data_IF_919728030397
#
_entry.id   IF_919728030397
#
_cell.length_a   1.000
_cell.length_b   1.000
_cell.length_c   1.000
_cell.angle_alpha   90.00
_cell.angle_beta   90.00
_cell.angle_gamma   90.00
#
_symmetry.space_group_name_H-M   'P 1'
#
loop_
_entity.id
_entity.type
_entity.pdbx_description
1 polymer ?
#
# COMPACT_ATOMS: atom_id res chain seq x y z
N UNK A 1 -27.26 28.79 1.30
CA UNK A 1 -27.62 27.23 0.62
C UNK A 1 -27.11 27.39 -0.59
N UNK A 2 -27.00 27.64 -1.16
CA UNK A 2 -26.45 27.54 -2.94
C UNK A 2 -25.20 27.53 -2.97
N UNK A 3 -24.50 28.40 -2.49
CA UNK A 3 -23.11 29.17 -2.74
C UNK A 3 -22.33 27.79 -1.97
N UNK A 4 -22.43 27.46 -1.02
CA UNK A 4 -21.73 26.18 0.15
C UNK A 4 -22.05 24.57 -1.17
N UNK A 5 -22.81 24.55 -1.80
CA UNK A 5 -23.26 22.68 -2.56
C UNK A 5 -22.33 22.86 -3.81
N UNK A 6 -22.64 24.26 -3.96
CA UNK A 6 -21.45 24.57 -5.45
C UNK A 6 -19.90 24.20 -5.38
N UNK A 7 -19.60 25.26 -4.58
CA UNK A 7 -18.20 25.07 -3.70
C UNK A 7 -17.87 23.44 -3.54
N UNK A 8 -18.77 23.04 -2.72
CA UNK A 8 -18.27 21.46 -2.25
C UNK A 8 -18.70 20.27 -3.35
N UNK A 9 -18.89 20.30 -4.86
CA UNK A 9 -19.60 20.00 -5.42
C UNK A 9 -18.24 19.48 -6.53
N UNK A 10 -17.88 21.44 -6.81
CA UNK A 10 -16.76 21.39 -7.57
C UNK A 10 -15.32 20.43 -7.03
N UNK A 11 -14.79 20.94 -5.72
CA UNK A 11 -13.92 20.51 -4.93
C UNK A 11 -13.55 18.56 -4.62
N UNK A 12 -14.96 18.34 -5.07
CA UNK A 12 -14.97 17.10 -4.54
C UNK A 12 -14.74 16.42 -6.14
N UNK A 13 -15.43 17.16 -7.49
CA UNK A 13 -15.12 16.28 -8.67
C UNK A 13 -13.95 17.04 -8.92
N UNK A 14 -12.59 17.80 -8.59
CA UNK A 14 -11.39 17.83 -8.86
C UNK A 14 -10.96 17.20 -8.02
N UNK A 15 -11.10 16.42 -6.90
CA UNK A 15 -10.55 15.20 -6.01
C UNK A 15 -10.83 14.02 -6.85
N UNK A 16 -11.83 13.90 -7.05
CA UNK A 16 -12.28 12.16 -7.86
C UNK A 16 -11.61 12.57 -8.93
N UNK A 17 -11.28 13.35 -9.85
CA UNK A 17 -10.84 13.21 -11.04
C UNK A 17 -8.89 13.23 -10.87
N UNK A 18 -8.36 13.98 -9.98
CA UNK A 18 -6.74 13.70 -9.31
C UNK A 18 -6.36 12.69 -9.51
N UNK A 19 -7.54 11.34 -8.18
CA UNK A 19 -7.17 10.23 -7.68
C UNK A 19 -7.62 9.51 -9.07
N UNK A 20 -8.85 9.77 -9.72
CA UNK A 20 -8.89 9.01 -10.98
C UNK A 20 -7.06 8.97 -11.86
N UNK A 21 -6.35 10.02 -12.21
CA UNK A 21 -5.68 10.41 -13.14
C UNK A 21 -4.69 9.44 -11.89
N UNK A 22 -4.39 9.45 -11.05
CA UNK A 22 -3.37 8.67 -10.52
C UNK A 22 -3.18 7.68 -10.41
N UNK A 23 -4.07 7.13 -10.53
CA UNK A 23 -4.88 5.31 -10.59
C UNK A 23 -4.30 5.43 -11.66
N UNK A 24 -5.01 5.84 -12.73
CA UNK A 24 -4.88 6.10 -14.12
C UNK A 24 -3.45 5.77 -14.64
N UNK A 25 -2.62 6.82 -14.37
CA UNK A 25 -0.89 6.74 -14.68
C UNK A 25 -0.52 5.42 -13.73
N UNK A 26 -0.97 5.18 -12.68
CA UNK A 26 -0.36 3.71 -12.16
C UNK A 26 -0.30 2.52 -13.00
N UNK A 27 -1.52 2.29 -13.48
CA UNK A 27 -1.99 1.08 -14.34
C UNK A 27 -1.43 1.64 -15.85
N UNK A 28 -1.48 2.70 -16.09
CA UNK A 28 -0.79 2.42 -17.29
C UNK A 28 1.18 2.54 -17.60
N UNK A 29 1.42 2.80 -16.22
CA UNK A 29 2.47 2.40 -15.97
C UNK A 29 2.76 0.68 -15.78
N UNK A 30 1.90 0.40 -14.75
CA UNK A 30 2.00 -1.18 -14.82
C UNK A 30 1.23 -2.28 -16.16
N UNK A 31 0.65 -1.57 -17.22
CA UNK A 31 0.73 -1.99 -18.53
C UNK A 31 2.06 -1.90 -19.28
N UNK A 32 2.52 -0.56 -19.06
CA UNK A 32 3.97 -0.82 -19.74
C UNK A 32 5.03 -2.02 -19.56
N UNK A 33 4.94 -2.01 -17.99
CA UNK A 33 5.82 -3.00 -17.58
C UNK A 33 5.19 -4.31 -17.51
N UNK A 34 4.20 -4.77 -17.52
CA UNK A 34 3.43 -5.84 -18.21
C UNK A 34 3.87 -6.45 -19.97
N UNK A 35 4.38 -5.54 -21.15
CA UNK A 35 4.85 -5.34 -21.93
C UNK A 35 6.04 -5.84 -22.57
N UNK A 36 6.85 -4.90 -21.24
CA UNK A 36 8.05 -5.55 -20.86
C UNK A 36 8.70 -6.54 -20.47
N UNK A 37 8.07 -7.36 -20.51
CA UNK A 37 7.89 -8.32 -19.38
C UNK A 37 7.94 -9.75 -20.44
N UNK A 38 6.39 -9.45 -21.56
CA UNK A 38 6.35 -10.08 -22.69
C UNK A 38 7.46 -10.27 -23.55
N UNK A 39 8.37 -9.12 -23.56
CA UNK A 39 9.25 -8.88 -24.44
C UNK A 39 10.97 -9.56 -23.43
N UNK A 40 10.35 -10.96 -22.59
CA UNK A 40 11.41 -11.25 -21.78
C UNK A 40 12.50 -10.11 -21.67
N UNK A 41 12.23 -8.71 -21.19
CA UNK A 41 13.45 -7.65 -20.93
C UNK A 41 13.22 -7.56 -19.26
N UNK A 42 12.22 -8.04 -18.51
CA UNK A 42 12.13 -7.95 -17.14
C UNK A 42 11.51 -8.81 -16.34
N UNK A 43 12.20 -9.44 -15.17
CA UNK A 43 11.42 -10.51 -14.31
C UNK A 43 10.36 -9.90 -13.58
N UNK A 44 9.73 -10.70 -13.01
CA UNK A 44 8.28 -10.70 -12.46
C UNK A 44 8.63 -9.79 -11.11
N UNK A 45 9.71 -10.15 -10.11
CA UNK A 45 9.84 -9.23 -8.86
C UNK A 45 10.13 -8.02 -9.53
N UNK A 46 10.97 -7.90 -10.39
CA UNK A 46 11.64 -6.04 -10.98
C UNK A 46 10.43 -5.37 -11.02
N UNK A 47 9.11 -6.01 -11.79
CA UNK A 47 8.00 -5.47 -12.35
C UNK A 47 7.70 -4.55 -11.03
N UNK A 48 7.18 -5.47 -10.34
CA UNK A 48 6.45 -5.05 -8.58
C UNK A 48 7.09 -3.82 -7.89
N UNK A 49 8.63 -4.03 -7.84
CA UNK A 49 9.14 -3.07 -7.11
C UNK A 49 9.13 -1.66 -7.94
N UNK A 50 9.39 -1.68 -9.29
CA UNK A 50 9.48 -0.56 -10.29
C UNK A 50 7.84 0.26 -9.85
N UNK A 51 6.92 -0.75 -9.92
CA UNK A 51 5.78 -0.18 -9.60
C UNK A 51 5.64 0.47 -8.52
N UNK A 52 6.15 0.22 -7.20
CA UNK A 52 6.23 0.73 -6.00
C UNK A 52 7.04 1.82 -5.83
N UNK A 53 8.13 1.73 -6.48
CA UNK A 53 9.29 3.14 -6.74
C UNK A 53 8.18 3.76 -7.48
N UNK A 54 8.14 3.85 -8.81
CA UNK A 54 7.19 4.98 -9.35
C UNK A 54 5.72 5.06 -8.43
N UNK A 55 5.19 4.80 -7.99
CA UNK A 55 4.10 4.97 -7.32
C UNK A 55 4.69 6.20 -5.69
N UNK A 56 5.57 5.64 -5.28
CA UNK A 56 6.35 7.01 -4.15
C UNK A 56 6.37 8.12 -5.19
N UNK A 57 7.00 8.01 -6.27
CA UNK A 57 7.50 9.37 -6.84
C UNK A 57 5.86 10.01 -7.79
N UNK A 58 4.82 9.71 -7.82
CA UNK A 58 3.29 10.13 -7.63
C UNK A 58 3.11 10.96 -6.60
N UNK A 59 2.75 9.75 -5.58
CA UNK A 59 2.54 10.00 -4.15
C UNK A 59 3.16 12.07 -3.48
N UNK A 60 4.66 11.74 -3.98
CA UNK A 60 5.33 12.56 -3.55
C UNK A 60 4.90 14.00 -4.46
N UNK A 61 4.82 13.79 -5.84
CA UNK A 61 4.34 14.81 -7.14
C UNK A 61 2.85 15.19 -6.31
N UNK A 62 2.17 14.46 -6.10
CA UNK A 62 0.33 14.53 -5.85
C UNK A 62 0.67 15.28 -4.27
N UNK A 63 1.33 15.20 -3.17
CA UNK A 63 1.36 16.16 -1.79
C UNK A 63 1.89 17.24 -2.27
N UNK A 64 3.15 17.60 -2.90
CA UNK A 64 3.69 18.72 -3.65
C UNK A 64 2.26 19.60 -4.29
N UNK A 65 2.16 19.27 -5.26
CA UNK A 65 1.06 19.72 -6.27
C UNK A 65 -0.57 20.29 -5.59
N UNK A 66 -1.48 18.93 -5.29
CA UNK A 66 -2.41 19.19 -4.89
C UNK A 66 -2.83 19.20 -3.77
N UNK A 67 -2.08 19.36 -2.75
CA UNK A 67 -2.86 19.57 -1.21
C UNK A 67 -2.91 21.12 -0.45
N UNK A 68 -3.94 21.01 -1.36
CA UNK A 68 -4.26 23.02 -0.86
C UNK A 68 -4.41 23.20 0.24
N UNK A 69 -4.32 24.73 1.01
CA UNK A 69 -4.74 24.86 2.50
C UNK A 69 -5.81 24.43 2.96
N UNK A 70 -6.49 24.65 1.83
CA UNK A 70 -8.57 24.92 1.98
C UNK A 70 -9.10 23.21 2.31
N UNK A 71 -8.43 22.09 1.67
CA UNK A 71 -8.33 21.23 1.48
C UNK A 71 -8.34 20.00 2.64
N UNK A 72 -6.98 20.51 2.95
CA UNK A 72 -6.21 20.11 4.29
C UNK A 72 -7.68 20.62 5.64
N UNK A 73 -8.08 22.07 5.71
CA UNK A 73 -8.91 22.19 6.57
C UNK A 73 -10.23 21.44 6.75
N UNK A 74 -10.94 21.53 5.26
CA UNK A 74 -12.05 20.48 5.55
C UNK A 74 -12.01 19.28 5.72
N UNK A 75 -10.84 18.76 5.36
CA UNK A 75 -10.52 17.30 5.73
C UNK A 75 -10.24 17.00 7.52
N UNK A 76 -9.53 18.05 7.57
CA UNK A 76 -9.09 18.38 9.07
C UNK A 76 -10.48 18.36 10.09
N UNK A 77 -11.58 19.36 9.34
CA UNK A 77 -12.57 19.50 10.54
C UNK A 77 -13.60 18.22 10.14
N UNK A 78 -13.33 17.80 9.97
CA UNK A 78 -14.45 16.26 9.45
C UNK A 78 -13.66 15.07 10.14
N UNK A 79 -12.67 15.15 10.47
CA UNK A 79 -11.70 13.91 10.53
C UNK A 79 -11.76 14.59 12.21
N UNK A 80 -11.44 15.32 12.98
CA UNK A 80 -11.70 16.23 14.07
C UNK A 80 -12.85 15.58 14.70
N UNK A 81 -14.15 15.64 14.48
CA UNK A 81 -15.37 15.36 14.67
C UNK A 81 -15.69 13.87 14.51
N UNK A 82 -15.31 12.99 13.85
CA UNK A 82 -15.06 11.73 13.67
C UNK A 82 -14.09 11.34 15.09
N UNK A 83 -13.26 12.03 15.41
CA UNK A 83 -12.67 11.25 16.00
C UNK A 83 -12.71 11.95 17.96
N UNK A 84 -13.16 13.45 17.71
CA UNK A 84 -14.05 13.18 18.91
C UNK A 84 -15.19 12.74 19.28
N UNK A 85 -16.41 12.43 18.18
CA UNK A 85 -17.40 11.43 18.53
C UNK A 85 -16.60 9.72 19.19
N UNK A 86 -15.44 9.18 18.77
CA UNK A 86 -14.84 8.11 19.09
C UNK A 86 -14.14 8.26 20.20
N UNK A 87 -13.50 9.61 20.34
CA UNK A 87 -13.10 9.45 22.09
C UNK A 87 -14.17 9.67 23.17
N UNK A 88 -15.45 10.23 22.76
CA UNK A 88 -16.18 10.45 23.57
C UNK A 88 -16.60 8.80 24.10
N UNK A 89 -16.91 8.03 22.85
CA UNK A 89 -17.50 6.91 23.33
C UNK A 89 -16.35 5.47 23.84
N UNK A 90 -15.13 6.35 24.21
CA UNK A 90 -14.23 5.42 24.83
C UNK A 90 -13.81 6.10 26.17
N UNK A 91 -14.27 6.06 27.48
CA UNK A 91 -14.12 6.75 28.58
C UNK A 91 -12.76 6.49 28.93
N UNK A 92 -11.71 5.95 28.12
CA UNK A 92 -10.49 5.88 28.87
C UNK A 92 -8.97 6.90 28.22
N UNK A 93 -9.65 6.94 26.84
CA UNK A 93 -8.60 7.79 25.96
C UNK A 93 -8.67 9.80 25.93
N UNK A 94 -9.00 10.12 26.96
CA UNK A 94 -9.27 10.83 27.16
C UNK A 94 -7.82 12.54 27.04
N UNK A 95 -6.14 11.42 27.06
CA UNK A 95 -5.12 11.98 26.97
C UNK A 95 -4.96 12.29 26.08
N UNK A 96 -5.59 11.65 24.67
CA UNK A 96 -4.58 11.85 23.84
C UNK A 96 -5.32 13.23 22.62
N UNK A 97 -4.33 14.34 22.64
CA UNK A 97 -4.78 15.63 22.07
C UNK A 97 -5.17 14.68 20.26
N UNK A 98 -6.57 14.91 20.17
CA UNK A 98 -6.91 14.91 19.21
C UNK A 98 -7.01 15.30 17.87
N UNK A 99 -6.35 17.14 18.00
CA UNK A 99 -5.98 17.80 16.93
C UNK A 99 -4.86 17.53 16.50
N UNK A 100 -3.78 17.20 17.14
CA UNK A 100 -2.28 16.39 16.60
C UNK A 100 -2.37 15.34 15.82
N UNK A 101 -3.16 14.36 16.54
CA UNK A 101 -3.25 12.94 16.02
C UNK A 101 -3.74 13.10 13.97
N UNK A 102 -5.01 13.83 14.08
CA UNK A 102 -5.10 14.87 13.04
C UNK A 102 -5.04 14.90 12.15
N UNK A 103 -3.85 15.97 12.14
CA UNK A 103 -2.57 16.46 11.32
C UNK A 103 -1.54 15.73 10.93
N UNK A 104 -1.45 14.71 11.98
CA UNK A 104 -0.55 13.27 11.32
C UNK A 104 -0.68 12.69 10.37
N UNK A 105 -2.60 12.59 10.58
CA UNK A 105 -3.59 11.25 9.84
C UNK A 105 -3.23 11.96 8.64
N UNK A 106 -3.74 12.95 8.21
CA UNK A 106 -4.22 14.29 6.99
C UNK A 106 -2.81 14.10 6.37
N UNK A 107 -1.41 14.01 6.79
CA UNK A 107 -0.19 14.17 6.13
C UNK A 107 0.15 12.69 5.38
N UNK A 108 -0.41 11.49 5.96
CA UNK A 108 0.00 10.37 5.67
C UNK A 108 -0.94 9.73 5.01
N UNK A 109 -2.21 10.40 4.76
CA UNK A 109 -3.15 9.96 3.77
C UNK A 109 -2.77 9.69 2.91
N UNK A 110 -1.49 10.20 1.66
CA UNK A 110 -1.83 10.05 0.23
C UNK A 110 -0.72 8.69 0.08
N UNK A 111 0.02 8.22 0.97
CA UNK A 111 0.74 7.09 1.18
C UNK A 111 -0.01 6.09 1.38
N UNK A 112 -1.11 6.04 2.83
CA UNK A 112 -2.02 5.14 3.02
C UNK A 112 -2.74 4.46 1.72
N UNK A 113 -3.61 5.36 0.88
CA UNK A 113 -3.96 5.54 -0.03
C UNK A 113 -3.76 4.43 -1.05
N UNK A 114 -2.00 4.84 -1.67
CA UNK A 114 -1.46 4.17 -2.79
C UNK A 114 -1.49 2.54 -2.11
N UNK A 115 -0.84 2.49 -0.76
CA UNK A 115 -0.40 1.53 -0.52
C UNK A 115 -2.00 0.23 -0.65
N UNK A 116 -2.94 1.35 -0.53
CA UNK A 116 -4.32 0.28 -0.48
C UNK A 116 -4.49 0.28 -2.02
N UNK A 117 -4.66 0.93 -2.66
CA UNK A 117 -4.02 1.05 -4.43
C UNK A 117 -3.50 -0.38 -4.56
N UNK A 118 -2.20 -0.42 -4.11
CA UNK A 118 -1.26 -1.54 -4.78
C UNK A 118 -1.70 -2.72 -4.29
N UNK A 119 -2.12 -2.70 -2.97
CA UNK A 119 -2.96 -3.97 -2.21
C UNK A 119 -3.75 -4.53 -3.30
N UNK A 120 -4.56 -3.97 -3.85
CA UNK A 120 -6.52 -4.45 -4.47
C UNK A 120 -6.09 -4.22 -5.96
N UNK A 121 -4.98 -3.61 -6.37
CA UNK A 121 -4.51 -4.11 -8.09
C UNK A 121 -3.85 -5.36 -7.93
N UNK A 122 -2.33 -5.53 -7.19
CA UNK A 122 -2.43 -6.66 -7.26
C UNK A 122 -3.39 -7.75 -6.83
N UNK A 123 -4.07 -8.24 -5.78
CA UNK A 123 -5.38 -8.77 -5.42
C UNK A 123 -5.78 -9.17 -6.79
N UNK A 124 -6.51 -8.05 -7.06
CA UNK A 124 -7.32 -8.11 -8.54
C UNK A 124 -6.68 -8.74 -9.66
N UNK A 125 -5.35 -8.77 -9.72
CA UNK A 125 -4.68 -9.18 -10.74
C UNK A 125 -3.94 -10.65 -10.44
N UNK A 126 -4.49 -11.06 -9.34
CA UNK A 126 -4.17 -12.55 -8.73
C UNK A 126 -5.66 -13.69 -8.81
N UNK A 127 -6.63 -12.71 -8.50
CA UNK A 127 -8.16 -12.82 -9.09
C UNK A 127 -7.95 -13.37 -10.65
N UNK A 128 -7.82 -12.35 -11.31
CA UNK A 128 -8.18 -12.66 -12.63
C UNK A 128 -6.98 -13.60 -12.97
N UNK A 129 -5.80 -13.45 -12.83
CA UNK A 129 -4.69 -15.27 -13.20
C UNK A 129 -6.10 -16.32 -12.92
N UNK A 130 -6.71 -16.68 -11.63
CA UNK A 130 -6.61 -17.53 -11.07
C UNK A 130 -8.13 -17.92 -12.08
N UNK A 131 -9.23 -17.08 -12.81
CA UNK A 131 -9.86 -16.96 -13.51
C UNK A 131 -9.88 -18.02 -14.91
N UNK A 132 -8.83 -16.58 -15.02
CA UNK A 132 -8.23 -17.03 -17.26
C UNK A 132 -7.45 -18.67 -16.89
N UNK A 133 -7.00 -18.99 -15.97
CA UNK A 133 -6.74 -20.49 -15.64
C UNK A 133 -7.92 -21.35 -16.10
N UNK A 134 -9.46 -20.72 -15.00
CA UNK A 134 -9.91 -21.54 -15.03
C UNK A 134 -11.02 -22.09 -16.44
N UNK A 135 -10.96 -21.20 -17.18
CA UNK A 135 -11.52 -20.52 -18.70
C UNK A 135 -10.80 -21.26 -20.09
N UNK A 136 -9.42 -22.10 -19.70
CA UNK A 136 -8.29 -22.70 -20.26
C UNK A 136 -8.04 -21.25 -21.55
N UNK A 137 -7.87 -20.10 -21.49
CA UNK A 137 -7.74 -19.34 -22.12
C UNK A 137 -6.01 -19.37 -22.12
N UNK A 138 -5.44 -20.27 -23.61
CA UNK A 138 -4.18 -20.51 -23.72
C UNK A 138 -3.01 -19.44 -23.97
N UNK A 139 -2.21 -18.83 -23.53
CA UNK A 139 -1.39 -17.75 -23.68
C UNK A 139 -1.61 -16.61 -23.08
N UNK A 140 -1.93 -16.73 -21.66
CA UNK A 140 -2.00 -15.47 -20.63
C UNK A 140 -0.98 -15.59 -19.55
N UNK A 141 0.06 -14.48 -19.65
CA UNK A 141 1.11 -14.48 -18.99
C UNK A 141 1.20 -14.55 -17.45
N UNK A 142 1.64 -15.92 -17.09
CA UNK A 142 1.96 -16.52 -16.10
C UNK A 142 2.69 -15.92 -15.22
N UNK A 143 2.84 -14.81 -14.82
CA UNK A 143 3.04 -13.97 -13.32
C UNK A 143 3.44 -14.79 -11.97
N UNK A 144 4.51 -15.31 -11.86
CA UNK A 144 4.78 -16.64 -10.54
C UNK A 144 5.12 -15.50 -9.36
N UNK A 145 4.09 -15.16 -9.08
CA UNK A 145 4.34 -14.09 -7.70
C UNK A 145 4.25 -15.04 -6.22
N UNK A 146 4.66 -16.25 -6.98
CA UNK A 146 5.56 -17.31 -5.64
C UNK A 146 6.21 -17.54 -5.40
N UNK A 147 7.59 -16.66 -6.11
CA UNK A 147 8.79 -16.80 -6.20
C UNK A 147 9.17 -15.48 -5.86
N UNK A 148 8.72 -14.02 -5.47
CA UNK A 148 9.07 -12.92 -5.39
C UNK A 148 9.84 -12.72 -4.35
N UNK A 149 10.43 -11.81 -4.15
CA UNK A 149 12.04 -11.76 -3.05
C UNK A 149 12.08 -10.37 -3.52
N UNK A 150 11.93 -9.37 -1.96
CA UNK A 150 12.02 -8.38 -2.15
C UNK A 150 14.10 -8.31 -2.13
N UNK A 151 14.40 -7.15 -3.32
CA UNK A 151 16.15 -6.66 -3.29
C UNK A 151 15.98 -5.96 -1.89
N UNK A 152 17.34 -6.31 -1.66
CA UNK A 152 18.59 -6.64 -0.35
C UNK A 152 18.31 -4.97 -0.32
N UNK A 153 18.55 -4.22 -1.68
CA UNK A 153 18.82 -2.62 -1.35
C UNK A 153 17.78 -1.51 -1.53
N UNK A 154 16.11 -2.56 -1.40
CA UNK A 154 14.96 -1.87 -1.10
C UNK A 154 14.81 -2.35 0.33
N UNK A 155 15.37 -2.93 1.18
CA UNK A 155 15.15 -3.68 2.23
C UNK A 155 15.86 -2.48 3.50
N UNK A 156 16.81 -2.10 2.71
CA UNK A 156 17.81 -1.47 3.42
C UNK A 156 17.46 0.21 3.34
N UNK A 157 16.80 0.36 1.96
CA UNK A 157 16.41 1.95 1.90
C UNK A 157 15.27 2.15 2.72
N UNK A 158 13.81 0.76 2.92
CA UNK A 158 13.11 0.72 3.76
C UNK A 158 13.57 1.46 5.38
N UNK A 159 14.79 0.82 5.63
CA UNK A 159 14.75 1.10 7.10
C UNK A 159 15.81 2.08 7.09
N UNK A 160 16.79 2.97 6.31
CA UNK A 160 16.77 4.50 6.42
C UNK A 160 15.96 5.34 6.12
N UNK A 161 15.00 5.00 5.24
CA UNK A 161 13.63 6.21 5.68
C UNK A 161 13.01 5.81 6.63
N UNK A 162 13.07 4.70 8.07
CA UNK A 162 12.50 4.52 9.04
C UNK A 162 12.90 5.29 9.89
N UNK A 163 14.46 5.30 9.85
CA UNK A 163 15.41 5.75 10.64
C UNK A 163 15.22 7.67 10.18
N UNK A 164 15.11 8.03 9.24
CA UNK A 164 15.01 9.77 8.91
C UNK A 164 13.52 9.85 9.45
N UNK A 165 12.51 9.17 9.53
CA UNK A 165 11.25 9.78 9.88
C UNK A 165 11.40 10.17 11.09
N UNK A 166 11.88 9.45 12.09
CA UNK A 166 12.62 9.81 13.74
C UNK A 166 13.53 11.01 14.14
N UNK A 167 14.14 10.82 12.77
CA UNK A 167 15.19 12.11 13.14
C UNK A 167 14.96 13.47 12.68
N UNK A 168 13.84 13.08 11.43
CA UNK A 168 14.04 14.25 10.96
C UNK A 168 12.51 15.14 11.40
N UNK A 169 11.98 16.57 11.51
CA UNK A 169 11.18 17.36 11.81
C UNK A 169 10.70 18.51 10.78
N UNK A 170 9.40 18.49 10.83
CA UNK A 170 8.56 19.35 10.13
C UNK A 170 8.03 18.61 8.65
N UNK A 171 8.03 19.10 7.98
CA UNK A 171 7.06 18.77 6.81
C UNK A 171 7.79 17.73 6.03
N UNK A 172 8.98 17.43 5.95
CA UNK A 172 10.37 16.45 5.51
C UNK A 172 9.65 14.72 6.12
N UNK A 173 9.45 14.90 7.43
CA UNK A 173 8.94 13.98 8.29
C UNK A 173 8.09 13.56 7.09
N UNK A 174 6.96 13.86 6.96
CA UNK A 174 5.88 13.35 6.89
C UNK A 174 5.95 12.66 5.27
N UNK A 175 7.03 12.87 4.32
CA UNK A 175 7.95 12.45 3.01
C UNK A 175 8.16 11.54 3.19
N UNK A 176 9.15 11.02 4.54
CA UNK A 176 9.67 10.02 4.64
C UNK A 176 8.83 8.55 4.92
N UNK A 177 7.64 9.11 5.80
CA UNK A 177 6.63 8.48 6.14
C UNK A 177 5.56 7.94 5.47
N UNK A 178 5.12 8.96 4.17
CA UNK A 178 4.48 8.50 2.80
C UNK A 178 5.39 7.70 1.80
N UNK A 179 6.88 7.52 2.16
CA UNK A 179 7.53 6.98 1.41
C UNK A 179 7.69 5.54 2.17
N UNK A 180 7.88 5.40 3.74
CA UNK A 180 8.15 4.14 4.13
C UNK A 180 6.76 3.52 4.20
N UNK A 181 5.53 4.12 3.95
CA UNK A 181 4.00 3.47 4.35
C UNK A 181 3.88 2.67 2.51
N UNK A 182 4.64 3.44 1.68
CA UNK A 182 4.26 2.90 0.36
C UNK A 182 5.33 1.63 0.19
N UNK A 183 6.60 2.27 0.32
CA UNK A 183 7.98 0.57 0.61
C UNK A 183 6.89 -0.32 1.38
N UNK A 184 6.85 -0.06 3.15
CA UNK A 184 5.85 -1.06 3.54
C UNK A 184 5.15 -2.22 2.60
N UNK A 185 4.24 -1.73 1.78
CA UNK A 185 3.68 -2.70 0.76
C UNK A 185 4.30 -3.20 0.32
N UNK A 186 5.80 -3.91 0.32
CA UNK A 186 6.65 -4.87 -0.56
C UNK A 186 6.65 -6.17 0.32
N UNK A 187 7.16 -5.01 1.48
CA UNK A 187 7.27 -6.11 3.08
C UNK A 187 5.94 -6.80 3.41
N UNK A 188 4.79 -6.15 3.30
CA UNK A 188 3.39 -6.79 3.32
C UNK A 188 3.32 -8.35 2.54
N UNK A 189 3.50 -7.87 1.27
CA UNK A 189 3.39 -8.48 0.02
C UNK A 189 4.34 -9.80 0.06
N UNK A 190 5.73 -9.86 0.38
CA UNK A 190 6.47 -11.12 0.81
C UNK A 190 5.59 -11.65 1.87
N UNK A 191 5.33 -10.71 2.85
CA UNK A 191 4.63 -11.69 4.17
C UNK A 191 3.61 -12.57 3.24
N UNK A 192 2.92 -11.77 2.67
CA UNK A 192 1.54 -12.41 2.16
C UNK A 192 1.85 -13.99 1.14
N UNK A 193 3.04 -13.56 0.15
CA UNK A 193 3.27 -14.70 -0.45
C UNK A 193 4.05 -16.13 0.32
N UNK A 194 4.74 -15.29 1.61
CA UNK A 194 4.72 -16.80 2.56
C UNK A 194 4.18 -17.39 3.32
N UNK A 195 3.05 -16.53 3.57
CA UNK A 195 1.72 -17.14 4.05
C UNK A 195 0.71 -17.75 2.79
N UNK A 196 0.93 -17.55 2.06
CA UNK A 196 0.01 -18.28 0.95
C UNK A 196 0.88 -19.70 0.80
N UNK A 197 2.12 -19.39 0.63
CA UNK A 197 3.22 -20.95 0.91
C UNK A 197 2.88 -22.21 1.63
N UNK A 198 2.32 -21.56 2.75
CA UNK A 198 1.94 -22.41 3.96
C UNK A 198 0.80 -23.24 3.59
N UNK A 199 -0.32 -22.62 3.03
CA UNK A 199 -1.28 -22.77 2.42
C UNK A 199 -1.08 -23.84 1.42
N UNK A 200 -0.15 -24.13 0.62
CA UNK A 200 0.52 -25.17 -0.49
C UNK A 200 0.38 -26.32 -0.14
N UNK A 201 1.25 -26.19 1.08
CA UNK A 201 1.24 -27.67 2.21
C UNK A 201 0.62 -28.63 2.07
N UNK A 202 -0.63 -27.92 2.01
CA UNK A 202 -2.02 -28.69 2.75
C UNK A 202 -2.61 -29.28 1.93
N UNK A 203 -2.53 -28.77 0.17
CA UNK A 203 -3.11 -29.54 -0.59
C UNK A 203 -4.32 -29.11 -0.75
N UNK A 204 -4.66 -27.59 -0.39
CA UNK A 204 -6.16 -27.26 -0.37
C UNK A 204 -6.43 -26.71 -1.59
N UNK A 205 -7.60 -26.93 -1.98
CA UNK A 205 -8.29 -26.55 -3.50
C UNK A 205 -7.79 -24.67 -3.40
N UNK A 206 -7.24 -24.27 -4.58
CA UNK A 206 -6.70 -22.63 -4.91
C UNK A 206 -7.86 -22.13 -4.41
N UNK A 207 -9.50 -22.30 -5.02
CA UNK A 207 -10.15 -21.49 -4.44
C UNK A 207 -10.55 -21.56 -3.03
N UNK A 208 -10.89 -22.78 -2.26
CA UNK A 208 -10.89 -22.57 -1.46
C UNK A 208 -9.75 -21.63 -0.06
N UNK A 209 -8.46 -21.88 -0.39
CA UNK A 209 -6.89 -21.18 -0.31
C UNK A 209 -7.62 -19.67 -0.28
N UNK A 210 -8.09 -18.89 -1.49
CA UNK A 210 -8.41 -17.59 -1.84
C UNK A 210 -9.77 -16.80 -0.63
N UNK A 211 -10.76 -18.32 -0.25
CA UNK A 211 -11.77 -18.16 0.51
C UNK A 211 -11.14 -17.82 1.97
N UNK A 212 -10.54 -18.72 2.16
CA UNK A 212 -10.13 -18.53 3.46
C UNK A 212 -8.93 -17.10 3.72
N UNK A 213 -8.60 -16.75 3.04
CA UNK A 213 -7.65 -15.40 3.31
C UNK A 213 -8.40 -14.32 3.17
N UNK A 214 -9.61 -14.26 2.01
CA UNK A 214 -10.48 -13.26 1.97
C UNK A 214 -11.07 -13.07 3.43
N UNK A 215 -11.46 -14.57 4.22
CA UNK A 215 -12.61 -14.16 5.56
C UNK A 215 -11.75 -13.73 6.13
N UNK A 216 -10.33 -14.35 6.54
CA UNK A 216 -9.15 -13.46 7.43
C UNK A 216 -9.17 -12.10 7.43
N UNK A 217 -8.90 -11.49 6.10
CA UNK A 217 -9.17 -10.39 5.84
C UNK A 217 -10.26 -9.64 5.97
N UNK A 218 -11.53 -10.19 5.90
CA UNK A 218 -12.29 -9.42 6.60
C UNK A 218 -12.58 -9.34 8.50
N UNK A 219 -12.22 -10.60 8.83
CA UNK A 219 -12.63 -10.98 10.27
C UNK A 219 -11.80 -10.26 11.15
N UNK A 220 -9.94 -10.47 10.68
CA UNK A 220 -9.29 -9.99 11.21
C UNK A 220 -8.30 -8.40 11.10
N UNK A 221 -9.03 -8.40 9.65
CA UNK A 221 -9.13 -7.01 9.54
C UNK A 221 -7.20 -6.23 9.74
N UNK A 222 -7.11 -5.36 10.30
CA UNK A 222 -6.02 -4.53 10.63
C UNK A 222 -4.84 -5.52 11.18
N UNK A 223 -4.92 -6.62 11.97
CA UNK A 223 -4.20 -7.48 12.94
C UNK A 223 -3.95 -8.43 11.98
N UNK A 224 -4.87 -8.90 10.37
CA UNK A 224 -3.81 -9.85 9.46
C UNK A 224 -2.70 -9.30 8.86
N UNK A 225 -2.54 -7.65 8.66
CA UNK A 225 -1.76 -6.73 8.03
C UNK A 225 -1.04 -6.86 8.60
N UNK A 226 -0.77 -6.56 9.93
CA UNK A 226 0.49 -6.65 10.94
C UNK A 226 1.11 -7.74 10.88
N UNK A 227 0.32 -9.11 11.08
CA UNK A 227 1.02 -10.30 10.99
C UNK A 227 1.96 -10.38 9.66
N UNK A 228 1.18 -10.13 8.30
CA UNK A 228 1.79 -10.26 7.41
C UNK A 228 3.35 -9.64 6.79
N UNK A 229 3.08 -8.02 7.60
CA UNK A 229 4.06 -7.39 7.65
C UNK A 229 5.26 -8.08 8.55
N UNK A 230 4.74 -8.41 9.48
CA UNK A 230 6.07 -8.84 10.75
C UNK A 230 7.09 -10.02 10.15
N UNK A 231 5.81 -11.11 9.20
CA UNK A 231 6.42 -12.18 8.90
C UNK A 231 7.07 -11.70 7.05
N UNK A 232 7.25 -10.76 6.58
CA UNK A 232 7.72 -10.44 5.94
C UNK A 232 9.01 -9.80 6.03
N UNK A 233 9.11 -8.82 7.20
CA UNK A 233 9.93 -8.38 7.59
C UNK A 233 11.10 -8.80 8.10
N UNK A 234 10.45 -10.11 8.90
CA UNK A 234 11.50 -11.53 9.71
C UNK A 234 12.09 -12.50 8.68
N UNK A 235 11.36 -12.52 7.59
CA UNK A 235 11.93 -13.16 6.37
C UNK A 235 13.44 -12.38 6.10
N UNK A 236 13.39 -11.11 5.45
CA UNK A 236 14.13 -10.23 5.12
C UNK A 236 15.87 -9.59 6.00
N UNK A 237 14.59 -9.59 7.56
CA UNK A 237 16.21 -9.72 8.30
C UNK A 237 16.74 -11.39 8.15
N UNK A 238 16.16 -12.45 8.62
CA UNK A 238 16.77 -13.67 8.38
C UNK A 238 18.11 -13.35 6.91
N UNK A 239 17.41 -13.04 5.91
CA UNK A 239 17.92 -12.92 4.56
C UNK A 239 19.62 -12.49 4.73
N UNK A 240 19.85 -10.93 5.34
CA UNK A 240 20.58 -10.17 5.60
C UNK A 240 21.67 -10.67 6.53
N UNK A 241 21.01 -11.16 8.21
CA UNK A 241 21.66 -11.75 8.92
C UNK A 241 22.51 -13.08 7.97
N UNK A 242 21.85 -14.33 7.33
CA UNK A 242 22.46 -15.42 6.68
C UNK A 242 24.15 -14.77 6.07
N UNK A 243 23.78 -13.40 5.20
CA UNK A 243 24.97 -13.38 4.70
C UNK A 243 25.82 -12.40 5.27
N UNK A 244 25.82 -11.94 6.17
CA UNK A 244 27.04 -10.80 7.29
C UNK A 244 27.65 -12.24 7.91
N UNK A 245 26.74 -13.35 8.58
CA UNK A 245 27.39 -14.72 9.16
C UNK A 245 28.46 -15.64 7.94
N UNK A 246 27.65 -15.41 7.05
CA UNK A 246 28.97 -16.28 5.99
C UNK A 246 30.13 -15.63 5.12
N UNK A 247 30.54 -14.36 5.68
CA UNK A 247 31.22 -13.51 5.26
C UNK A 247 31.91 -13.17 6.22
#
# INVERSE_FOLDING_TARGET
ISHFDFLVGDIFSTKLFLNFLTISIIILFFSFLLDKKEKKKIEDKTIIVYLVIFSIIIVNITILFFFSKVEQSQLREYLLKLTQEFLKSSNDLQIIDSSSLVDIIIKIIPGINIFSFLTTLLFNFHITKILIVKMNFENIYTFKLTSFEIPNWVFLLFNVFFVLSFMIFGNAKYFFLNCLIVLSFLIFYEGFIAFYKIFKKYEINNFLKFLIIFLLFIFLGYVLFLVLFVIGFYINLKKILKRVIKT
#
